data_IF_400537420894
#
_entry.id   IF_400537420894
#
_cell.length_a   1.000
_cell.length_b   1.000
_cell.length_c   1.000
_cell.angle_alpha   90.00
_cell.angle_beta   90.00
_cell.angle_gamma   90.00
#
_symmetry.space_group_name_H-M   'P 1'
#
loop_
_entity.id
_entity.type
_entity.pdbx_description
1 polymer ?
#
# COMPACT_ATOMS: atom_id res chain seq x y z
N UNK A 1 6.76 34.12 60.60
CA UNK A 1 7.17 33.53 61.55
C UNK A 1 7.33 32.16 60.94
N UNK A 2 8.28 31.44 61.19
CA UNK A 2 8.77 30.16 61.43
C UNK A 2 9.32 29.45 59.96
N UNK A 3 10.59 29.41 59.59
CA UNK A 3 12.15 28.90 59.15
C UNK A 3 11.82 27.58 59.80
N UNK A 4 12.02 26.89 59.05
CA UNK A 4 13.15 25.28 58.74
C UNK A 4 12.81 24.85 57.68
N UNK A 5 14.77 24.64 57.00
CA UNK A 5 15.41 24.13 57.11
C UNK A 5 16.03 22.82 56.55
N UNK A 6 16.64 22.75 55.00
CA UNK A 6 17.36 22.29 54.30
C UNK A 6 18.18 21.71 54.99
N UNK A 7 19.08 20.07 55.17
CA UNK A 7 20.21 19.84 54.87
C UNK A 7 21.23 19.29 53.99
N UNK A 8 21.81 19.46 53.55
CA UNK A 8 22.99 19.26 52.28
C UNK A 8 23.59 17.65 52.47
N UNK A 9 23.93 17.29 51.36
CA UNK A 9 24.96 16.41 51.49
C UNK A 9 25.58 15.54 52.58
N UNK A 10 26.37 14.65 51.86
CA UNK A 10 27.74 14.55 51.77
C UNK A 10 28.05 13.49 50.29
N UNK A 11 29.50 14.47 49.84
CA UNK A 11 30.36 13.51 48.99
C UNK A 11 31.02 12.43 49.62
N UNK A 12 31.72 11.26 48.52
CA UNK A 12 32.52 10.55 48.57
C UNK A 12 32.77 9.91 47.39
N UNK A 13 34.44 10.54 47.18
CA UNK A 13 35.12 9.86 46.03
C UNK A 13 35.42 8.44 46.04
N UNK A 14 35.22 8.34 44.34
CA UNK A 14 36.75 8.15 43.83
C UNK A 14 37.40 7.18 43.90
N UNK A 15 36.93 6.35 42.86
CA UNK A 15 38.35 5.03 42.16
C UNK A 15 38.64 4.70 40.80
N UNK A 16 39.30 5.28 40.27
CA UNK A 16 39.48 4.50 38.80
C UNK A 16 40.40 3.84 38.45
N UNK A 17 39.66 2.91 37.78
CA UNK A 17 40.98 2.02 36.95
C UNK A 17 39.93 1.85 35.42
N UNK A 18 41.29 1.91 34.43
CA UNK A 18 41.82 1.81 33.42
C UNK A 18 41.40 0.37 33.12
N UNK A 19 40.73 -0.55 31.84
CA UNK A 19 41.64 -1.00 31.01
C UNK A 19 40.65 -1.51 29.69
N UNK A 20 41.87 -1.14 28.82
CA UNK A 20 41.63 -1.79 27.39
C UNK A 20 40.88 -2.81 27.13
N UNK A 21 40.61 -3.28 26.04
CA UNK A 21 40.48 -4.46 25.21
C UNK A 21 40.28 -4.19 24.00
N UNK A 22 41.43 -4.34 23.65
CA UNK A 22 41.32 -4.30 22.05
C UNK A 22 40.95 -5.65 21.87
N UNK A 23 39.85 -5.75 21.05
CA UNK A 23 39.24 -7.19 19.99
C UNK A 23 40.08 -6.74 18.63
N UNK A 24 41.50 -7.58 18.49
CA UNK A 24 42.13 -8.20 17.25
C UNK A 24 41.33 -8.82 16.25
N UNK A 25 40.58 -8.31 15.10
CA UNK A 25 39.88 -9.26 14.14
C UNK A 25 40.99 -9.71 13.30
N UNK A 26 41.15 -11.14 13.22
CA UNK A 26 42.05 -11.74 12.66
C UNK A 26 41.29 -12.31 10.99
N UNK A 27 41.83 -11.45 10.14
CA UNK A 27 41.54 -11.97 8.32
C UNK A 27 42.25 -13.35 7.70
N UNK A 28 41.92 -13.85 8.06
CA UNK A 28 42.05 -15.17 7.37
C UNK A 28 42.09 -15.34 5.99
N UNK A 29 42.97 -14.93 5.05
CA UNK A 29 43.19 -15.73 3.53
C UNK A 29 43.00 -17.08 3.69
N UNK A 30 42.64 -17.54 2.64
CA UNK A 30 42.86 -18.59 2.16
C UNK A 30 42.98 -18.86 0.67
N UNK A 31 44.50 -19.28 -0.26
CA UNK A 31 44.57 -19.04 -1.44
C UNK A 31 43.85 -20.25 -2.04
N UNK A 32 43.97 -20.38 -3.61
CA UNK A 32 43.50 -21.43 -4.39
C UNK A 32 44.23 -22.60 -4.16
N UNK A 33 43.83 -23.75 -4.97
CA UNK A 33 44.70 -25.37 -5.13
C UNK A 33 43.90 -25.87 -5.85
N UNK A 34 44.25 -25.83 -7.63
CA UNK A 34 43.43 -26.58 -8.36
C UNK A 34 43.99 -27.84 -8.31
N UNK A 35 43.06 -28.59 -8.67
CA UNK A 35 43.56 -30.26 -9.36
C UNK A 35 42.47 -30.91 -10.27
N UNK A 36 42.78 -30.99 -11.08
CA UNK A 36 42.33 -32.03 -12.45
C UNK A 36 41.88 -33.32 -12.13
N UNK A 37 40.88 -33.67 -11.94
CA UNK A 37 41.36 -35.63 -12.39
C UNK A 37 40.35 -35.58 -13.67
N UNK A 38 40.40 -36.83 -14.81
CA UNK A 38 39.93 -37.17 -15.92
C UNK A 38 39.23 -38.44 -15.67
N UNK A 39 38.03 -38.40 -16.12
CA UNK A 39 37.61 -39.85 -16.25
C UNK A 39 36.06 -39.98 -17.17
N UNK A 40 36.75 -40.61 -17.93
CA UNK A 40 35.45 -41.56 -18.81
C UNK A 40 35.11 -42.60 -18.75
N UNK A 41 33.72 -42.81 -19.26
CA UNK A 41 33.44 -43.96 -19.98
C UNK A 41 31.75 -44.30 -20.09
N UNK A 42 31.40 -43.93 -20.95
CA UNK A 42 30.69 -44.43 -22.22
C UNK A 42 29.88 -45.13 -22.22
N UNK A 43 28.90 -45.42 -23.68
CA UNK A 43 27.94 -46.17 -24.11
C UNK A 43 26.63 -46.42 -23.43
N UNK A 44 25.24 -46.70 -24.40
CA UNK A 44 25.34 -46.65 -25.79
C UNK A 44 23.80 -46.06 -25.50
N UNK A 45 23.10 -45.73 -26.50
CA UNK A 45 22.32 -45.28 -28.04
C UNK A 45 21.32 -46.11 -27.77
N UNK A 46 20.43 -45.60 -28.99
CA UNK A 46 19.94 -45.31 -29.76
C UNK A 46 18.40 -44.69 -30.03
N UNK A 47 17.59 -44.13 -30.98
CA UNK A 47 17.80 -43.66 -32.40
C UNK A 47 17.04 -42.80 -32.95
N UNK A 48 16.86 -41.93 -34.00
CA UNK A 48 15.83 -41.37 -34.68
C UNK A 48 15.92 -40.22 -34.90
N UNK A 49 16.34 -39.73 -35.75
CA UNK A 49 16.63 -38.94 -36.61
C UNK A 49 15.11 -37.86 -36.89
N UNK A 50 15.55 -36.20 -37.27
CA UNK A 50 15.16 -35.52 -38.20
C UNK A 50 15.80 -34.17 -37.80
N UNK A 51 16.89 -33.34 -38.89
CA UNK A 51 17.08 -32.34 -38.48
C UNK A 51 16.09 -31.09 -38.86
N UNK A 52 16.57 -29.43 -38.13
CA UNK A 52 16.25 -28.74 -38.79
C UNK A 52 17.26 -27.75 -38.10
N UNK A 53 17.81 -26.53 -38.33
CA UNK A 53 18.64 -26.14 -38.14
C UNK A 53 17.97 -24.80 -37.87
N UNK A 54 18.29 -23.92 -36.57
CA UNK A 54 17.91 -22.93 -36.37
C UNK A 54 18.97 -22.17 -34.80
N UNK A 55 19.82 -21.37 -35.07
CA UNK A 55 20.46 -20.58 -34.34
C UNK A 55 19.79 -19.47 -33.38
N UNK A 56 19.64 -19.78 -32.34
CA UNK A 56 19.14 -18.60 -31.28
C UNK A 56 19.82 -18.65 -29.90
N UNK A 57 20.48 -17.37 -29.72
CA UNK A 57 21.41 -16.82 -28.82
C UNK A 57 20.42 -16.79 -27.65
N UNK A 58 20.69 -17.85 -26.71
CA UNK A 58 20.48 -17.86 -25.66
C UNK A 58 21.09 -16.01 -24.72
N UNK A 59 20.24 -15.23 -24.58
CA UNK A 59 20.40 -13.98 -23.79
C UNK A 59 20.07 -14.68 -22.08
N UNK A 60 21.23 -15.05 -21.75
CA UNK A 60 20.79 -15.15 -20.12
C UNK A 60 20.19 -13.73 -19.40
N UNK A 61 19.06 -14.24 -19.44
CA UNK A 61 18.00 -13.17 -18.83
C UNK A 61 18.06 -13.07 -17.02
N UNK A 62 18.88 -12.87 -16.60
CA UNK A 62 18.42 -12.73 -15.18
C UNK A 62 17.42 -13.28 -14.65
N UNK A 63 17.22 -13.90 -13.78
CA UNK A 63 16.08 -14.23 -12.52
C UNK A 63 16.20 -13.41 -11.42
N UNK A 64 15.22 -12.14 -11.50
CA UNK A 64 15.02 -11.21 -10.88
C UNK A 64 13.79 -12.52 -10.02
N UNK A 65 14.50 -13.04 -8.87
CA UNK A 65 13.44 -14.08 -7.97
C UNK A 65 12.35 -13.28 -7.49
N UNK A 66 11.45 -13.59 -8.18
CA UNK A 66 10.29 -12.65 -7.30
C UNK A 66 10.06 -13.48 -5.71
N UNK A 67 10.29 -12.64 -4.77
CA UNK A 67 9.50 -13.00 -3.87
C UNK A 67 9.00 -14.17 -3.48
N UNK A 68 8.72 -15.48 -3.06
CA UNK A 68 8.11 -16.60 -3.15
C UNK A 68 6.54 -16.15 -1.87
N UNK A 69 5.70 -16.58 -2.44
CA UNK A 69 4.71 -16.39 -1.39
C UNK A 69 4.94 -17.29 -0.19
N UNK A 70 4.70 -16.47 1.35
CA UNK A 70 4.40 -17.82 2.16
C UNK A 70 4.13 -19.09 1.90
N UNK A 71 4.79 -20.12 2.75
CA UNK A 71 4.62 -21.15 2.45
C UNK A 71 3.42 -21.52 3.84
N UNK A 72 2.23 -22.00 3.48
CA UNK A 72 0.65 -21.77 4.30
C UNK A 72 0.81 -22.19 5.44
N UNK A 73 0.61 -21.44 6.87
CA UNK A 73 1.23 -22.13 8.25
C UNK A 73 -0.40 -23.21 8.33
N UNK A 74 0.02 -23.87 9.19
CA UNK A 74 -0.57 -25.05 9.62
C UNK A 74 -1.59 -24.59 11.00
N UNK A 75 -2.83 -23.82 10.47
CA UNK A 75 -3.78 -23.34 11.06
C UNK A 75 -5.37 -23.79 10.86
N UNK A 76 -5.89 -23.87 11.24
CA UNK A 76 -7.79 -23.61 11.20
C UNK A 76 -7.90 -23.05 10.38
N UNK A 77 -7.56 -21.74 10.30
CA UNK A 77 -7.73 -20.49 9.93
C UNK A 77 -6.65 -19.72 9.15
N UNK A 78 -6.31 -19.17 7.93
CA UNK A 78 -5.13 -18.57 7.61
C UNK A 78 -5.82 -17.81 6.89
N UNK A 79 -4.61 -16.11 7.31
CA UNK A 79 -5.13 -14.99 6.40
C UNK A 79 -4.09 -14.66 5.68
N UNK A 80 -3.85 -13.91 4.49
CA UNK A 80 -3.28 -13.41 4.01
C UNK A 80 -3.16 -11.70 4.20
N UNK A 81 -2.39 -10.95 3.92
CA UNK A 81 -2.40 -9.41 4.30
C UNK A 81 -0.67 -8.69 3.92
N UNK A 82 -0.83 -7.03 4.08
CA UNK A 82 0.65 -6.88 4.21
C UNK A 82 0.79 -6.32 5.32
N UNK A 83 1.78 -6.35 5.77
CA UNK A 83 2.55 -5.99 7.17
C UNK A 83 2.15 -5.43 7.84
N UNK A 84 1.38 -4.05 7.58
CA UNK A 84 0.61 -2.87 8.74
C UNK A 84 -0.92 -3.90 9.23
N UNK A 85 -1.56 -4.83 8.00
CA UNK A 85 -2.69 -5.03 8.19
C UNK A 85 -2.80 -6.24 9.39
N UNK A 86 -1.76 -6.99 8.64
CA UNK A 86 -1.41 -8.00 9.43
C UNK A 86 -0.93 -7.86 10.57
N UNK A 87 0.02 -6.87 11.43
CA UNK A 87 0.22 -6.54 12.72
C UNK A 87 -0.86 -6.07 13.42
N UNK A 88 -1.93 -5.60 12.77
CA UNK A 88 -2.95 -5.19 13.17
C UNK A 88 -4.44 -6.37 13.93
N UNK A 89 -4.28 -7.19 12.86
CA UNK A 89 -5.07 -8.00 12.77
C UNK A 89 -4.89 -9.40 13.69
N UNK A 90 -3.18 -9.70 13.69
CA UNK A 90 -2.76 -10.74 14.38
C UNK A 90 -3.55 -11.33 15.88
N UNK A 91 -3.28 -10.42 16.47
CA UNK A 91 -3.62 -10.85 18.11
C UNK A 91 -5.22 -10.74 18.09
N UNK A 92 -5.85 -10.04 17.76
CA UNK A 92 -7.45 -9.86 17.74
C UNK A 92 -7.82 -11.61 16.87
N UNK A 93 -7.63 -11.81 15.80
CA UNK A 93 -7.62 -13.22 15.13
C UNK A 93 -7.53 -14.34 15.98
N UNK A 94 -6.28 -14.14 16.57
CA UNK A 94 -5.98 -15.37 17.60
C UNK A 94 -6.96 -15.20 18.49
N UNK A 95 -6.95 -14.45 19.46
CA UNK A 95 -7.98 -14.36 20.51
C UNK A 95 -9.50 -14.58 20.27
N UNK A 96 -10.28 -14.34 19.35
CA UNK A 96 -11.39 -14.74 18.38
C UNK A 96 -11.44 -15.96 17.97
N UNK A 97 -9.97 -17.07 17.28
CA UNK A 97 -9.81 -18.43 17.54
C UNK A 97 -9.73 -19.05 18.50
N UNK A 98 -9.41 -19.00 19.59
CA UNK A 98 -9.07 -19.26 21.14
C UNK A 98 -10.46 -18.89 21.38
N UNK A 99 -11.57 -18.14 21.45
CA UNK A 99 -12.97 -18.12 21.81
C UNK A 99 -13.83 -19.10 21.52
N UNK A 100 -13.31 -19.35 19.76
CA UNK A 100 -14.25 -20.34 18.63
C UNK A 100 -13.43 -21.68 18.89
N UNK A 101 -12.67 -22.19 19.54
CA UNK A 101 -11.70 -23.40 19.47
C UNK A 101 -10.91 -23.57 18.09
N UNK A 102 -9.95 -22.45 17.42
CA UNK A 102 -9.79 -22.92 16.05
C UNK A 102 -8.58 -22.08 16.07
N UNK A 103 -7.55 -22.35 15.85
CA UNK A 103 -6.30 -21.62 15.44
C UNK A 103 -6.46 -20.67 14.51
N UNK A 104 -5.92 -19.31 14.61
CA UNK A 104 -5.90 -18.82 13.30
C UNK A 104 -4.48 -18.38 12.86
N UNK A 105 -3.83 -18.55 11.94
CA UNK A 105 -2.89 -17.96 11.39
C UNK A 105 -2.85 -16.94 10.57
N UNK A 106 -2.48 -15.65 11.02
CA UNK A 106 -2.00 -14.12 9.66
C UNK A 106 -0.80 -13.89 9.33
N UNK A 107 -0.69 -14.17 7.72
CA UNK A 107 0.91 -14.35 7.24
C UNK A 107 1.09 -12.66 6.34
N UNK A 108 2.16 -12.47 6.40
CA UNK A 108 2.62 -11.31 5.72
C UNK A 108 2.75 -11.53 4.04
N UNK A 109 2.13 -11.13 3.22
CA UNK A 109 3.03 -11.05 2.07
C UNK A 109 3.40 -9.93 1.04
N UNK A 110 4.63 -9.28 1.79
CA UNK A 110 4.92 -8.19 1.10
C UNK A 110 5.35 -7.81 -0.43
N UNK A 111 5.94 -8.99 -1.25
CA UNK A 111 5.85 -8.62 -2.58
C UNK A 111 4.58 -9.05 -3.32
N UNK A 112 3.83 -8.66 -4.40
CA UNK A 112 3.35 -9.12 -5.18
C UNK A 112 1.89 -9.94 -4.54
N UNK A 113 1.20 -9.28 -3.79
CA UNK A 113 0.50 -9.88 -2.80
C UNK A 113 -0.96 -10.50 -3.48
N UNK A 114 -1.50 -9.79 -5.11
CA UNK A 114 -1.86 -10.02 -5.44
C UNK A 114 -2.23 -11.71 -6.20
N UNK A 115 -0.81 -11.45 -7.28
CA UNK A 115 -0.11 -12.26 -7.64
C UNK A 115 0.15 -13.62 -7.26
N UNK A 116 0.45 -13.43 -6.06
CA UNK A 116 1.41 -14.61 -5.23
C UNK A 116 -0.06 -15.66 -4.49
N UNK A 117 -1.50 -14.70 -4.66
CA UNK A 117 -2.89 -15.09 -3.64
C UNK A 117 -3.29 -15.43 -4.72
N UNK A 118 -3.54 -15.24 -5.93
CA UNK A 118 -4.35 -15.65 -7.21
C UNK A 118 -3.33 -17.37 -7.37
N UNK A 119 -2.37 -17.46 -7.63
CA UNK A 119 -1.47 -18.17 -7.54
C UNK A 119 -1.63 -19.41 -6.75
N UNK A 120 -1.38 -19.19 -5.61
CA UNK A 120 -0.75 -20.08 -4.64
C UNK A 120 -3.02 -20.74 -4.16
N UNK A 121 -3.44 -20.06 -4.60
CA UNK A 121 -5.21 -20.00 -4.17
C UNK A 121 -5.29 -21.34 -5.43
N UNK A 122 -5.09 -21.10 -6.80
CA UNK A 122 -5.19 -21.84 -7.91
C UNK A 122 -4.44 -23.40 -7.61
N UNK A 123 -2.59 -23.16 -7.21
CA UNK A 123 -2.58 -24.78 -6.50
C UNK A 123 -3.28 -24.88 -5.16
N UNK A 124 -3.94 -24.75 -4.64
CA UNK A 124 -4.67 -25.00 -3.62
C UNK A 124 -3.75 -25.32 -2.06
N UNK A 125 -2.77 -24.06 -2.31
CA UNK A 125 -2.01 -24.12 -0.84
C UNK A 125 -1.99 -22.84 -0.61
N UNK A 126 -2.94 -21.91 -0.66
CA UNK A 126 -3.15 -20.46 -0.61
C UNK A 126 -3.92 -20.71 0.58
N UNK A 127 -4.03 -19.03 0.97
CA UNK A 127 -4.92 -19.04 2.62
C UNK A 127 -6.39 -19.28 2.65
N UNK A 128 -7.08 -18.91 3.55
CA UNK A 128 -8.58 -19.42 3.67
C UNK A 128 -9.18 -18.12 3.02
N UNK A 129 -8.37 -16.99 3.62
CA UNK A 129 -8.67 -15.16 3.50
C UNK A 129 -7.83 -14.56 3.04
N UNK A 130 -7.96 -13.57 2.32
CA UNK A 130 -7.12 -12.45 1.96
C UNK A 130 -7.73 -11.06 1.97
N UNK A 131 -7.01 -10.36 3.32
CA UNK A 131 -7.46 -8.87 3.62
C UNK A 131 -6.72 -7.88 2.39
N UNK A 132 -7.81 -7.23 1.71
CA UNK A 132 -6.89 -6.24 0.53
C UNK A 132 -7.79 -5.60 0.00
N UNK A 133 -7.35 -4.33 -1.07
CA UNK A 133 -8.67 -3.33 -1.18
C UNK A 133 -9.19 -4.07 -2.23
N UNK A 134 -10.71 -3.10 -2.36
CA UNK A 134 -11.45 -3.80 -3.06
C UNK A 134 -11.28 -3.44 -4.98
N UNK A 135 -10.44 -3.03 -5.43
CA UNK A 135 -10.21 -2.63 -6.90
C UNK A 135 -9.41 -3.86 -7.26
N UNK A 136 -9.26 -5.10 -6.44
CA UNK A 136 -8.67 -6.51 -6.40
C UNK A 136 -9.75 -7.51 -7.31
N UNK A 137 -11.26 -6.79 -6.73
CA UNK A 137 -12.82 -7.87 -6.87
C UNK A 137 -12.32 -8.43 -8.34
N UNK A 138 -12.89 -7.30 -9.46
CA UNK A 138 -12.45 -7.75 -10.90
C UNK A 138 -11.65 -8.61 -11.38
N UNK A 139 -10.17 -8.40 -10.98
CA UNK A 139 -9.09 -9.70 -11.03
C UNK A 139 -8.99 -10.78 -10.27
N UNK A 140 -9.46 -10.84 -9.44
CA UNK A 140 -9.70 -11.80 -8.18
C UNK A 140 -11.13 -12.64 -8.85
N UNK A 141 -12.05 -12.54 -9.17
CA UNK A 141 -13.08 -13.19 -10.09
C UNK A 141 -13.01 -13.82 -11.35
N UNK A 142 -12.16 -12.75 -12.26
CA UNK A 142 -11.46 -13.42 -13.36
C UNK A 142 -10.69 -14.34 -13.16
N UNK A 143 -10.14 -14.70 -12.36
CA UNK A 143 -9.43 -15.63 -12.02
C UNK A 143 -9.86 -16.77 -10.92
N UNK A 144 -10.89 -16.46 -10.97
CA UNK A 144 -11.65 -17.95 -10.01
C UNK A 144 -11.22 -17.68 -8.30
N UNK A 145 -10.26 -16.89 -7.74
CA UNK A 145 -9.93 -16.54 -6.47
C UNK A 145 -10.61 -16.80 -5.54
N UNK A 146 -11.61 -15.83 -5.57
CA UNK A 146 -12.77 -15.41 -4.72
C UNK A 146 -14.02 -16.31 -4.83
N UNK A 147 -14.65 -16.31 -3.36
CA UNK A 147 -16.35 -16.70 -3.64
C UNK A 147 -17.22 -15.26 -3.13
N UNK A 148 -18.30 -15.45 -3.75
CA UNK A 148 -19.35 -14.58 -2.87
C UNK A 148 -19.87 -14.61 -1.67
N UNK A 149 -19.87 -14.01 -1.12
CA UNK A 149 -20.49 -13.87 0.62
C UNK A 149 -21.36 -13.54 0.64
N UNK A 150 -22.13 -14.13 2.11
CA UNK A 150 -23.52 -13.65 2.24
C UNK A 150 -23.47 -13.07 3.63
N UNK A 151 -23.91 -11.88 4.03
CA UNK A 151 -24.06 -11.12 5.09
C UNK A 151 -25.39 -10.77 5.58
N UNK A 152 -25.44 -10.70 6.87
CA UNK A 152 -26.94 -10.71 7.29
C UNK A 152 -27.49 -9.57 6.96
N UNK A 153 -28.30 -9.18 6.83
CA UNK A 153 -29.41 -7.63 6.75
C UNK A 153 -28.92 -7.17 7.88
N UNK A 154 -28.86 -7.85 9.31
CA UNK A 154 -27.84 -6.43 9.77
C UNK A 154 -26.74 -6.06 9.78
N UNK A 155 -25.86 -6.90 9.12
CA UNK A 155 -24.22 -6.69 8.84
C UNK A 155 -24.63 -5.48 8.20
N UNK A 156 -25.28 -6.15 6.76
CA UNK A 156 -25.35 -5.10 5.67
C UNK A 156 -26.08 -3.45 5.81
N UNK A 157 -26.73 -3.48 7.12
CA UNK A 157 -27.31 -2.08 7.63
C UNK A 157 -26.16 -1.52 8.40
N UNK A 158 -25.14 -1.83 8.80
CA UNK A 158 -24.53 -1.29 9.77
C UNK A 158 -23.25 -0.86 9.50
N UNK A 159 -23.14 -1.55 8.14
CA UNK A 159 -21.82 -0.93 6.73
C UNK A 159 -22.43 0.23 6.25
N UNK A 160 -21.80 1.40 6.10
CA UNK A 160 -22.19 2.40 5.33
C UNK A 160 -21.84 2.06 3.62
N UNK A 161 -22.40 2.72 2.73
CA UNK A 161 -23.22 2.41 1.36
C UNK A 161 -21.49 2.40 0.53
N UNK A 162 -20.74 3.26 1.09
CA UNK A 162 -19.25 3.37 -0.08
C UNK A 162 -18.63 2.18 -0.22
N UNK A 163 -18.79 1.26 1.40
CA UNK A 163 -18.65 0.16 2.12
C UNK A 163 -19.34 -1.41 1.46
N UNK A 164 -20.55 -1.01 1.58
CA UNK A 164 -20.90 -1.78 0.86
C UNK A 164 -21.41 -1.79 -1.28
N UNK A 165 -21.01 -0.45 -1.39
CA UNK A 165 -20.74 -0.66 -2.94
C UNK A 165 -19.49 -0.88 -3.01
N UNK A 166 -18.43 -0.73 -2.49
CA UNK A 166 -17.09 -1.08 -3.12
C UNK A 166 -17.16 -3.01 -2.55
N UNK A 167 -17.77 -3.24 -1.87
CA UNK A 167 -17.94 -4.71 -1.78
C UNK A 167 -18.40 -5.77 -2.57
N UNK A 168 -19.35 -4.88 -3.48
CA UNK A 168 -20.36 -5.14 -4.71
C UNK A 168 -19.75 -5.48 -6.26
N UNK A 169 -19.88 -6.25 -6.63
CA UNK A 169 -19.48 -6.55 -7.99
C UNK A 169 -20.39 -7.23 -8.80
N UNK A 170 -21.15 -6.92 -10.36
CA UNK A 170 -22.41 -7.32 -10.88
C UNK A 170 -23.47 -7.94 -9.80
N UNK A 171 -23.81 -7.47 -8.80
CA UNK A 171 -24.75 -7.36 -8.12
C UNK A 171 -24.27 -8.44 -7.02
N UNK A 172 -23.30 -9.36 -6.52
CA UNK A 172 -22.93 -9.90 -5.65
C UNK A 172 -21.79 -9.59 -4.87
N UNK A 173 -22.26 -9.53 -3.53
CA UNK A 173 -21.15 -9.00 -2.12
C UNK A 173 -20.07 -10.34 -2.64
N UNK A 174 -18.58 -9.65 -2.62
CA UNK A 174 -18.02 -10.56 -2.71
C UNK A 174 -16.64 -10.46 -0.93
N UNK A 175 -16.93 -9.74 -0.41
CA UNK A 175 -16.16 -9.80 1.20
C UNK A 175 -17.27 -8.48 2.07
N UNK A 176 -16.76 -8.83 3.19
CA UNK A 176 -16.42 -8.38 4.14
C UNK A 176 -15.73 -7.00 3.99
N UNK A 177 -16.55 -5.59 3.72
CA UNK A 177 -15.89 -4.39 3.87
C UNK A 177 -15.51 -3.95 5.58
N UNK A 178 -14.27 -3.38 6.08
CA UNK A 178 -14.34 -2.95 7.52
C UNK A 178 -13.88 -1.58 7.29
N UNK A 179 -12.96 -1.10 6.46
CA UNK A 179 -12.51 0.45 6.51
C UNK A 179 -12.48 0.84 5.37
N UNK A 180 -12.83 2.28 5.32
CA UNK A 180 -12.63 2.96 4.21
C UNK A 180 -11.18 4.26 4.03
N UNK A 181 -10.48 4.42 3.09
CA UNK A 181 -9.51 5.30 3.69
C UNK A 181 -8.95 6.10 1.88
N UNK A 182 -8.42 7.46 2.10
CA UNK A 182 -8.35 8.45 1.34
C UNK A 182 -6.59 9.03 1.56
N UNK A 183 -6.36 9.29 0.36
CA UNK A 183 -4.79 10.20 0.57
C UNK A 183 -5.39 11.69 1.03
N UNK A 184 -4.57 12.35 1.58
CA UNK A 184 -4.80 13.50 2.53
C UNK A 184 -3.20 14.16 2.37
N UNK A 185 -3.31 16.03 2.44
CA UNK A 185 -2.30 16.25 3.14
C UNK A 185 -2.05 16.84 4.30
N UNK A 186 -0.98 16.30 4.86
CA UNK A 186 -0.19 16.72 6.29
C UNK A 186 0.33 17.66 6.21
N UNK A 187 0.21 19.35 7.19
CA UNK A 187 1.24 20.16 6.83
C UNK A 187 1.90 19.81 8.74
N UNK A 188 2.90 20.09 8.34
CA UNK A 188 4.05 20.72 9.79
C UNK A 188 3.84 21.85 9.68
N UNK A 189 2.78 21.74 11.41
CA UNK A 189 2.80 23.41 11.82
C UNK A 189 4.17 23.56 12.43
N UNK A 190 5.33 23.03 12.46
CA UNK A 190 6.03 23.75 13.11
C UNK A 190 7.40 24.31 11.69
N UNK A 191 6.67 23.94 10.63
CA UNK A 191 7.41 24.11 9.48
C UNK A 191 6.33 25.30 8.41
N UNK A 192 5.49 25.46 8.20
CA UNK A 192 4.72 25.90 7.38
C UNK A 192 3.70 27.05 8.40
N UNK A 193 3.50 28.11 7.86
CA UNK A 193 2.44 28.62 8.30
C UNK A 193 1.14 28.58 7.11
N UNK A 194 1.40 27.84 6.10
CA UNK A 194 -0.15 27.65 5.10
C UNK A 194 -0.36 26.29 5.37
N UNK A 195 -0.69 25.63 6.48
CA UNK A 195 -1.23 24.34 6.62
C UNK A 195 -2.63 24.01 6.03
N UNK A 196 -3.12 24.98 5.02
CA UNK A 196 -4.25 24.00 4.22
C UNK A 196 -4.04 24.89 3.25
N UNK A 197 -2.93 24.60 2.37
CA UNK A 197 -3.11 25.25 0.85
C UNK A 197 -3.79 25.27 -0.10
N UNK A 198 -4.32 26.19 -0.64
CA UNK A 198 -5.25 26.17 -1.81
C UNK A 198 -5.41 25.29 -3.07
N UNK A 199 -3.89 25.68 -3.74
CA UNK A 199 -3.08 25.41 -4.92
C UNK A 199 -1.98 24.24 -4.51
N UNK A 200 -1.14 23.66 -5.13
CA UNK A 200 -0.17 23.23 -5.50
C UNK A 200 0.61 24.28 -5.18
N UNK A 201 0.87 25.04 -6.21
CA UNK A 201 1.52 26.33 -5.97
C UNK A 201 1.74 26.67 -5.15
N UNK A 202 1.05 27.07 -4.31
CA UNK A 202 1.04 27.41 -2.82
C UNK A 202 1.43 26.95 -1.92
N UNK A 203 1.15 25.66 -2.06
CA UNK A 203 2.03 24.59 -1.48
C UNK A 203 3.53 24.85 -1.86
N UNK A 204 3.88 24.65 -2.79
CA UNK A 204 5.09 24.41 -3.26
C UNK A 204 5.46 26.10 -2.50
N UNK A 205 5.26 27.27 -2.87
CA UNK A 205 6.05 28.62 -2.61
C UNK A 205 6.50 28.46 -1.03
N UNK A 206 4.87 27.76 0.21
CA UNK A 206 5.11 27.55 1.74
C UNK A 206 5.92 27.18 1.96
N UNK A 207 6.58 26.00 0.95
CA UNK A 207 7.36 24.37 1.67
C UNK A 207 8.85 25.65 1.03
N UNK A 208 8.82 26.00 0.60
CA UNK A 208 10.30 26.49 -0.28
C UNK A 208 10.60 27.48 0.78
N UNK A 209 9.38 28.66 1.26
CA UNK A 209 9.85 29.36 2.26
C UNK A 209 10.03 28.58 3.65
N UNK A 210 9.34 27.66 3.93
CA UNK A 210 9.80 26.66 5.42
C UNK A 210 11.63 26.35 5.67
N UNK A 211 11.99 26.15 4.41
CA UNK A 211 13.47 25.87 4.63
C UNK A 211 13.37 24.50 4.94
N UNK A 212 12.60 23.97 4.79
CA UNK A 212 12.20 22.14 5.00
C UNK A 212 13.63 21.20 3.74
N UNK A 213 14.34 20.36 4.06
CA UNK A 213 14.98 19.57 2.76
C UNK A 213 13.82 19.16 1.61
N UNK A 214 12.60 19.01 2.66
CA UNK A 214 11.66 18.06 1.56
C UNK A 214 10.41 19.34 1.37
N UNK A 215 10.06 19.42 0.22
CA UNK A 215 8.78 20.58 0.26
C UNK A 215 7.63 19.83 0.35
N UNK A 216 7.65 18.75 -0.04
CA UNK A 216 6.40 17.51 0.05
C UNK A 216 7.40 16.74 -0.03
N UNK A 217 6.96 15.51 1.20
CA UNK A 217 7.25 14.32 1.19
C UNK A 217 5.97 13.47 0.62
N UNK A 218 6.04 12.84 -0.74
CA UNK A 218 4.84 12.24 -1.39
C UNK A 218 5.85 10.92 -2.29
N UNK A 219 5.26 9.65 -1.75
CA UNK A 219 6.13 8.20 -2.22
C UNK A 219 6.02 8.51 -3.57
N UNK A 220 6.64 8.14 -4.75
CA UNK A 220 7.44 7.79 -5.54
C UNK A 220 8.27 6.53 -6.24
N UNK A 221 9.56 6.71 -5.73
CA UNK A 221 10.22 5.42 -5.91
C UNK A 221 10.98 5.64 -7.43
N UNK A 222 11.29 4.56 -7.46
CA UNK A 222 12.15 4.28 -8.69
C UNK A 222 11.22 3.75 -9.73
N UNK A 223 10.55 2.64 -9.39
CA UNK A 223 9.38 1.90 -10.31
C UNK A 223 8.01 2.93 -10.11
N UNK A 224 7.51 3.93 -9.20
CA UNK A 224 6.89 4.66 -9.51
C UNK A 224 5.70 4.07 -8.60
N UNK A 225 4.85 5.26 -8.04
CA UNK A 225 3.32 4.80 -7.57
C UNK A 225 2.43 5.50 -7.67
N UNK A 226 1.84 5.08 -8.89
CA UNK A 226 0.53 5.67 -9.10
C UNK A 226 -0.65 5.35 -8.14
N UNK A 227 -0.82 5.35 -7.30
CA UNK A 227 -1.68 5.24 -6.33
C UNK A 227 -1.50 6.64 -5.48
N UNK A 228 -0.21 6.68 -5.06
CA UNK A 228 0.10 8.31 -4.01
C UNK A 228 0.09 9.62 -5.13
N UNK A 229 0.92 9.16 -6.35
CA UNK A 229 0.40 10.30 -7.47
C UNK A 229 -0.95 10.68 -8.18
N UNK A 230 -1.80 9.84 -7.94
CA UNK A 230 -3.17 10.14 -8.30
C UNK A 230 -3.84 11.44 -8.16
N UNK A 231 -3.95 12.22 -7.12
CA UNK A 231 -4.01 12.90 -6.98
C UNK A 231 -3.78 14.18 -7.81
N UNK A 232 -2.56 14.58 -8.04
CA UNK A 232 -1.77 15.36 -9.14
C UNK A 232 -2.13 15.23 -10.65
N UNK A 233 -2.34 13.51 -10.92
CA UNK A 233 -2.53 13.42 -11.88
C UNK A 233 -4.13 13.52 -12.73
N UNK A 234 -4.87 13.51 -11.51
CA UNK A 234 -6.00 13.91 -12.26
C UNK A 234 -6.36 15.54 -12.10
N UNK A 235 -5.41 15.95 -10.90
CA UNK A 235 -5.51 17.57 -11.37
C UNK A 235 -4.97 17.64 -12.44
N UNK A 236 -3.76 17.29 -12.83
CA UNK A 236 -3.51 17.92 -14.29
C UNK A 236 -4.55 17.52 -15.23
N UNK A 237 -5.71 16.82 -15.44
CA UNK A 237 -6.10 16.18 -16.22
C UNK A 237 -6.19 14.63 -16.82
N UNK A 238 -5.60 13.99 -15.89
CA UNK A 238 -5.39 12.66 -16.30
C UNK A 238 -6.97 11.69 -15.79
N UNK A 239 -6.50 10.91 -16.46
CA UNK A 239 -8.12 9.54 -15.84
C UNK A 239 -7.50 8.15 -16.37
N UNK A 240 -8.30 7.25 -15.52
CA UNK A 240 -7.56 5.99 -16.24
C UNK A 240 -8.74 5.78 -17.17
N UNK A 241 -9.66 5.50 -16.79
CA UNK A 241 -10.65 4.77 -17.90
C UNK A 241 -11.43 5.84 -17.56
N UNK A 242 -12.43 5.69 -18.92
CA UNK A 242 -13.79 6.81 -19.54
C UNK A 242 -14.54 5.85 -18.30
N UNK A 243 -16.05 6.47 -18.67
CA UNK A 243 -17.60 6.03 -17.90
C UNK A 243 -18.33 5.94 -19.07
N UNK A 244 -18.70 4.22 -18.51
CA UNK A 244 -20.22 3.64 -19.75
C UNK A 244 -20.93 4.76 -19.55
N UNK A 245 -22.47 4.42 -19.64
CA UNK A 245 -23.67 5.43 -19.79
C UNK A 245 -24.34 5.00 -18.49
N UNK A 246 -24.14 4.29 -17.55
CA UNK A 246 -24.25 3.71 -16.33
C UNK A 246 -23.25 4.50 -15.02
N UNK A 247 -22.22 5.01 -15.79
CA UNK A 247 -21.27 5.91 -14.91
C UNK A 247 -20.10 4.75 -14.27
N UNK A 248 -20.22 3.90 -14.50
CA UNK A 248 -19.05 2.77 -14.26
C UNK A 248 -17.95 3.19 -15.06
N UNK A 249 -16.39 2.40 -15.20
CA UNK A 249 -14.95 2.88 -15.73
C UNK A 249 -15.56 1.70 -16.96
N UNK A 250 -15.11 2.39 -18.13
CA UNK A 250 -15.05 2.06 -19.46
C UNK A 250 -13.41 1.53 -19.84
N UNK A 251 -13.43 -0.21 -19.87
CA UNK A 251 -12.03 -0.61 -19.89
C UNK A 251 -11.52 -0.12 -22.04
N UNK A 252 -12.61 0.28 -22.37
CA UNK A 252 -12.50 0.60 -23.45
C UNK A 252 -11.90 2.14 -23.96
N UNK A 253 -11.66 2.89 -23.29
CA UNK A 253 -11.63 4.58 -23.24
C UNK A 253 -10.85 4.24 -21.73
N UNK A 254 -9.15 3.90 -21.94
CA UNK A 254 -8.16 4.33 -21.36
C UNK A 254 -7.72 5.97 -21.89
N UNK A 255 -7.45 6.26 -20.32
CA UNK A 255 -7.19 7.75 -20.35
C UNK A 255 -5.45 7.72 -20.48
N UNK A 256 -4.98 7.15 -20.23
CA UNK A 256 -3.50 7.07 -20.31
C UNK A 256 -2.84 7.16 -21.38
N UNK A 257 -2.22 7.89 -21.65
CA UNK A 257 -1.77 8.56 -23.11
C UNK A 257 -2.42 9.28 -23.99
N UNK A 258 -3.61 9.62 -23.50
CA UNK A 258 -4.12 11.06 -23.90
C UNK A 258 -4.03 12.35 -23.68
N UNK A 259 -4.53 13.33 -24.31
CA UNK A 259 -4.30 14.68 -24.14
C UNK A 259 -4.32 15.18 -22.82
N UNK A 260 -4.80 14.78 -21.85
CA UNK A 260 -5.11 15.07 -20.52
C UNK A 260 -3.84 14.10 -19.22
N UNK A 261 -3.96 13.21 -19.87
CA UNK A 261 -2.65 12.42 -19.03
C UNK A 261 -1.41 13.21 -19.46
N UNK A 262 -1.03 13.75 -21.10
CA UNK A 262 0.02 14.11 -20.88
C UNK A 262 0.30 15.65 -20.25
N UNK A 263 -0.64 16.17 -20.62
CA UNK A 263 -0.67 17.66 -19.51
C UNK A 263 -0.52 17.37 -18.05
N UNK A 264 -1.45 15.95 -17.49
CA UNK A 264 -0.69 16.00 -16.30
C UNK A 264 0.50 15.66 -15.88
N UNK A 265 1.67 14.99 -16.95
CA UNK A 265 2.94 14.42 -16.97
C UNK A 265 3.61 15.91 -17.09
N UNK A 266 3.26 16.78 -17.58
CA UNK A 266 3.83 18.52 -17.91
C UNK A 266 4.26 18.73 -16.83
N UNK A 267 3.14 18.77 -15.68
CA UNK A 267 2.87 19.25 -14.46
C UNK A 267 4.07 18.13 -13.29
N UNK A 268 3.89 16.90 -13.09
CA UNK A 268 5.01 16.20 -12.76
C UNK A 268 6.18 16.72 -13.13
N UNK A 269 6.77 16.93 -14.23
CA UNK A 269 7.71 16.89 -14.62
C UNK A 269 8.72 18.52 -13.82
N UNK A 270 7.66 19.22 -14.02
CA UNK A 270 7.85 20.62 -13.38
C UNK A 270 8.40 20.72 -12.00
N UNK A 271 7.20 19.98 -11.39
CA UNK A 271 7.47 19.60 -9.93
C UNK A 271 8.88 18.82 -9.57
N UNK A 272 8.84 18.22 -10.61
CA UNK A 272 10.39 17.09 -10.33
C UNK A 272 11.45 18.08 -10.72
N UNK A 273 11.53 18.79 -11.99
CA UNK A 273 12.58 20.12 -12.10
C UNK A 273 12.72 20.84 -11.15
N UNK A 274 12.09 21.20 -10.27
CA UNK A 274 11.85 22.35 -9.11
C UNK A 274 12.28 21.33 -7.58
N UNK A 275 12.74 19.51 -7.84
CA UNK A 275 13.17 19.31 -6.68
C UNK A 275 11.50 19.11 -5.59
N UNK A 276 10.66 19.65 -5.99
CA UNK A 276 9.46 19.07 -5.36
C UNK A 276 9.18 17.56 -5.26
N UNK A 277 8.91 17.27 -6.31
CA UNK A 277 9.29 15.41 -6.42
C UNK A 277 10.20 14.64 -6.95
N UNK A 278 10.39 13.66 -5.34
CA UNK A 278 11.92 13.10 -5.65
C UNK A 278 11.72 11.61 -5.80
N UNK A 279 12.22 10.37 -6.63
CA UNK A 279 12.45 9.13 -6.72
C UNK A 279 12.93 8.52 -5.60
N UNK A 280 13.54 9.30 -4.84
CA UNK A 280 14.44 9.55 -3.57
C UNK A 280 13.50 9.13 -2.90
N UNK A 281 12.15 9.28 -2.86
CA UNK A 281 11.29 9.22 -1.64
C UNK A 281 10.11 7.62 -1.88
N UNK A 282 9.93 7.09 -1.08
CA UNK A 282 9.80 5.63 -1.15
C UNK A 282 8.09 6.01 -0.43
N UNK A 283 7.66 4.78 0.03
CA UNK A 283 6.58 4.39 0.69
C UNK A 283 7.73 4.26 2.10
N UNK A 284 8.93 3.58 2.06
CA UNK A 284 9.49 2.63 3.27
C UNK A 284 9.95 4.03 3.94
N UNK A 285 10.25 5.39 3.28
CA UNK A 285 10.49 6.44 4.25
C UNK A 285 10.00 7.61 4.39
N UNK A 286 9.18 8.04 3.51
CA UNK A 286 8.40 9.12 3.52
C UNK A 286 7.67 9.37 4.82
N UNK A 287 6.87 8.76 5.21
CA UNK A 287 6.32 8.93 6.70
C UNK A 287 7.65 9.36 7.31
N UNK A 288 8.49 8.49 7.12
CA UNK A 288 9.95 8.89 8.72
C UNK A 288 10.50 10.36 8.18
N UNK A 289 10.46 10.50 6.79
CA UNK A 289 10.87 12.10 6.42
C UNK A 289 10.34 13.29 6.82
N UNK A 290 9.08 12.57 7.13
CA UNK A 290 7.92 13.93 7.69
C UNK A 290 8.16 14.00 9.64
N UNK A 291 7.50 12.86 9.93
CA UNK A 291 8.25 12.69 11.25
C UNK A 291 9.50 12.90 11.89
N UNK A 292 10.49 12.90 11.30
CA UNK A 292 11.77 13.60 11.11
C UNK A 292 12.05 14.56 11.52
N UNK A 293 10.95 15.88 10.43
CA UNK A 293 11.29 16.81 10.66
C UNK A 293 11.56 17.77 9.20
N UNK A 294 11.53 16.69 8.52
CA UNK A 294 12.52 16.95 7.52
C UNK A 294 11.28 17.60 5.96
N UNK A 295 10.34 17.18 6.16
CA UNK A 295 9.88 17.62 5.04
C UNK A 295 8.31 18.38 5.40
N UNK A 296 7.91 19.78 4.93
CA UNK A 296 6.62 20.66 5.05
C UNK A 296 5.57 19.93 4.86
N UNK A 297 4.97 19.25 4.30
CA UNK A 297 4.30 18.68 3.83
C UNK A 297 4.66 17.09 3.36
N UNK A 298 3.28 16.19 3.70
CA UNK A 298 3.34 14.67 3.17
C UNK A 298 1.92 14.40 2.60
N UNK A 299 2.20 14.14 1.64
CA UNK A 299 0.75 13.43 1.34
C UNK A 299 0.63 12.06 0.99
N UNK A 300 -0.08 11.31 2.30
CA UNK A 300 -0.30 9.84 2.50
C UNK A 300 -1.63 9.95 3.47
N UNK A 301 -2.10 8.26 3.55
CA UNK A 301 -3.39 8.02 3.90
C UNK A 301 -3.34 7.96 5.44
N UNK A 302 -4.51 7.69 6.20
CA UNK A 302 -4.50 7.24 7.99
C UNK A 302 -3.56 6.64 8.07
N UNK A 303 -3.27 5.60 7.24
CA UNK A 303 -2.04 4.78 8.18
C UNK A 303 -0.75 5.17 8.21
N UNK A 304 -0.47 7.06 8.19
CA UNK A 304 0.14 7.86 8.66
C UNK A 304 -0.05 8.22 10.29
N UNK A 305 -0.85 8.15 10.81
CA UNK A 305 -1.56 8.81 11.62
C UNK A 305 -0.67 8.24 12.78
N UNK A 306 -1.10 6.94 13.12
CA UNK A 306 0.15 6.32 14.06
C UNK A 306 1.25 6.78 14.17
N UNK A 307 2.02 7.00 13.62
CA UNK A 307 3.25 7.34 13.40
C UNK A 307 3.55 8.59 13.55
N UNK A 308 2.48 9.86 13.11
CA UNK A 308 2.52 11.17 13.62
C UNK A 308 2.46 11.43 14.45
N UNK A 309 1.47 10.79 15.50
CA UNK A 309 0.97 11.65 16.82
C UNK A 309 1.83 10.21 17.90
N UNK A 310 3.12 9.66 17.03
CA UNK A 310 3.87 8.88 18.34
C UNK A 310 4.67 9.38 17.93
N UNK A 311 5.36 10.36 17.02
CA UNK A 311 6.27 11.28 16.75
C UNK A 311 6.02 12.73 17.55
N UNK A 312 4.49 12.91 18.06
CA UNK A 312 4.37 14.21 18.68
C UNK A 312 4.21 15.40 17.94
N UNK A 313 4.34 15.07 16.73
CA UNK A 313 3.63 16.46 15.78
C UNK A 313 2.83 17.33 16.13
N UNK A 314 2.82 18.56 15.75
CA UNK A 314 2.21 19.34 15.52
C UNK A 314 1.96 20.05 14.21
N UNK A 315 0.59 19.18 13.80
CA UNK A 315 0.43 18.96 12.22
C UNK A 315 -1.00 19.45 12.11
N UNK A 316 -1.47 19.75 11.09
CA UNK A 316 -2.76 20.19 10.19
C UNK A 316 -3.44 18.85 9.05
N UNK A 317 -4.14 18.41 8.90
CA UNK A 317 -4.82 17.19 8.04
C UNK A 317 -5.91 18.33 6.72
N UNK A 318 -5.76 18.13 6.01
CA UNK A 318 -6.38 18.49 5.06
C UNK A 318 -6.85 17.83 3.76
N UNK A 319 -7.30 18.56 2.80
CA UNK A 319 -7.54 17.99 1.36
C UNK A 319 -6.31 18.23 0.49
N UNK A 320 -5.94 17.06 -0.40
CA UNK A 320 -5.08 17.67 -1.17
C UNK A 320 -5.94 18.69 -2.05
N UNK A 321 -4.79 19.65 -2.28
CA UNK A 321 -5.29 20.75 -3.08
C UNK A 321 -4.78 20.38 -4.93
N UNK A 322 -5.29 21.22 -5.23
CA UNK A 322 -5.15 20.74 -7.02
C UNK A 322 -4.06 22.06 -8.04
N UNK A 323 -3.89 21.46 -9.03
CA UNK A 323 -3.09 23.02 -9.95
C UNK A 323 -4.13 24.21 -9.96
N UNK A 324 -3.61 25.34 -9.86
CA UNK A 324 -3.74 26.28 -9.87
C UNK A 324 -5.02 26.48 -11.40
N UNK A 325 -6.19 26.99 -11.37
CA UNK A 325 -6.72 26.99 -12.83
C UNK A 325 -6.66 25.94 -13.56
N UNK A 326 -6.75 24.68 -12.74
CA UNK A 326 -6.48 23.34 -13.35
C UNK A 326 -7.82 22.36 -12.74
N UNK A 327 -8.35 21.37 -12.80
CA UNK A 327 -8.78 20.57 -12.27
C UNK A 327 -9.25 20.43 -10.24
N UNK A 328 -9.99 19.68 -10.01
CA UNK A 328 -9.35 19.61 -8.51
C UNK A 328 -8.77 18.26 -8.13
N UNK A 329 -7.94 17.91 -7.42
CA UNK A 329 -7.30 17.02 -6.85
C UNK A 329 -8.28 15.58 -6.35
N UNK A 330 -8.24 14.79 -7.26
CA UNK A 330 -9.04 13.83 -6.85
C UNK A 330 -8.62 12.69 -6.30
N UNK A 331 -8.28 12.36 -5.16
CA UNK A 331 -7.02 11.19 -4.61
C UNK A 331 -8.40 9.81 -4.74
N UNK A 332 -8.06 8.45 -4.66
CA UNK A 332 -8.55 7.13 -4.33
C UNK A 332 -9.43 7.17 -3.40
N UNK A 333 -10.62 6.39 -3.51
CA UNK A 333 -11.24 6.13 -1.87
C UNK A 333 -11.28 4.66 -2.06
N UNK A 334 -10.41 4.11 -1.17
CA UNK A 334 -9.89 2.82 -0.66
C UNK A 334 -11.02 1.94 0.12
N UNK A 335 -11.10 0.87 -0.20
CA UNK A 335 -12.19 0.00 1.19
C UNK A 335 -11.12 -1.05 1.25
N UNK A 336 -10.98 -1.09 2.32
CA UNK A 336 -10.22 -2.68 2.88
C UNK A 336 -11.70 -3.66 3.01
N UNK A 337 -11.55 -4.93 2.29
CA UNK A 337 -12.06 -5.78 2.39
C UNK A 337 -11.53 -7.31 3.15
N UNK A 338 -12.74 -8.30 3.66
CA UNK A 338 -12.08 -9.43 4.10
C UNK A 338 -12.41 -10.35 2.89
N UNK A 339 -11.47 -11.16 2.02
CA UNK A 339 -12.39 -12.02 0.92
C UNK A 339 -11.88 -13.14 1.34
N UNK A 340 -13.20 -14.46 1.12
CA UNK A 340 -12.95 -15.63 1.00
C UNK A 340 -12.43 -16.42 -0.12
N UNK A 341 -11.19 -17.10 -0.27
CA UNK A 341 -10.78 -17.75 -1.20
C UNK A 341 -11.30 -19.05 -1.93
N UNK A 342 -11.47 -19.17 -3.01
CA UNK A 342 -12.33 -20.07 -3.59
C UNK A 342 -11.59 -21.60 -3.42
N UNK A 343 -10.34 -21.33 -3.21
CA UNK A 343 -9.99 -22.72 -3.14
C UNK A 343 -9.11 -23.17 -1.56
N UNK A 344 -9.79 -22.23 -0.54
CA UNK A 344 -8.97 -22.68 0.16
C UNK A 344 -9.29 -23.26 0.92
N UNK A 345 -8.41 -24.58 2.11
CA UNK A 345 -8.76 -24.97 2.60
C UNK A 345 -9.77 -25.72 3.51
N UNK A 346 -9.93 -24.54 3.96
CA UNK A 346 -10.87 -24.42 5.38
C UNK A 346 -11.83 -23.35 4.76
N UNK A 347 -12.59 -23.23 3.78
CA UNK A 347 -13.55 -22.25 3.49
C UNK A 347 -14.54 -22.28 4.37
N UNK A 348 -15.31 -23.09 4.93
CA UNK A 348 -16.16 -22.97 6.15
C UNK A 348 -15.77 -22.29 7.48
N UNK A 349 -14.32 -22.54 8.07
CA UNK A 349 -14.08 -21.52 9.11
C UNK A 349 -13.61 -20.20 8.07
N UNK A 350 -13.43 -20.01 7.49
CA UNK A 350 -13.46 -18.74 6.70
C UNK A 350 -14.87 -18.08 6.66
N UNK A 351 -15.68 -18.71 6.56
CA UNK A 351 -17.16 -18.06 6.39
C UNK A 351 -17.62 -17.57 7.29
N UNK A 352 -17.08 -18.68 8.50
CA UNK A 352 -17.52 -18.83 10.42
C UNK A 352 -16.90 -17.19 10.56
N UNK A 353 -15.80 -17.46 10.52
CA UNK A 353 -14.79 -16.21 10.92
C UNK A 353 -15.47 -14.38 10.19
N UNK A 354 -15.85 -14.90 9.06
CA UNK A 354 -16.61 -13.61 8.62
C UNK A 354 -17.44 -13.45 8.92
N UNK A 355 -18.30 -13.96 8.79
CA UNK A 355 -19.47 -13.47 9.27
C UNK A 355 -19.82 -13.63 11.17
N UNK A 356 -18.96 -14.13 11.80
CA UNK A 356 -18.45 -13.73 12.98
C UNK A 356 -18.21 -12.38 13.54
N UNK A 357 -17.31 -12.07 12.70
CA UNK A 357 -16.83 -10.50 12.49
C UNK A 357 -18.03 -9.39 11.99
N UNK A 358 -18.73 -9.44 11.14
CA UNK A 358 -19.87 -9.31 10.64
C UNK A 358 -20.63 -8.72 11.49
N UNK A 359 -20.86 -9.40 12.64
CA UNK A 359 -21.91 -9.65 13.70
C UNK A 359 -21.52 -9.21 14.69
N UNK A 360 -20.34 -9.08 15.52
CA UNK A 360 -19.66 -8.43 16.34
C UNK A 360 -18.46 -7.94 16.12
N UNK A 361 -18.01 -6.42 15.73
CA UNK A 361 -17.32 -6.19 15.55
C UNK A 361 -16.02 -5.36 16.23
N UNK A 362 -15.81 -6.63 17.55
CA UNK A 362 -14.62 -6.45 18.34
C UNK A 362 -13.54 -6.80 17.54
N UNK A 363 -13.13 -7.89 16.47
CA UNK A 363 -12.27 -7.59 15.87
C UNK A 363 -11.71 -6.56 15.08
N UNK A 364 -12.62 -5.93 14.59
CA UNK A 364 -12.30 -4.37 13.72
C UNK A 364 -11.90 -3.92 15.19
N UNK A 365 -12.49 -3.50 15.93
CA UNK A 365 -12.44 -2.77 17.23
C UNK A 365 -11.54 -2.54 17.75
N UNK A 366 -10.34 -3.85 18.09
CA UNK A 366 -9.11 -4.02 18.41
C UNK A 366 -7.73 -4.07 17.37
N UNK A 367 -8.42 -4.19 15.55
CA UNK A 367 -7.44 -3.50 14.68
C UNK A 367 -7.21 -2.36 14.71
N UNK A 368 -8.37 -0.95 15.06
CA UNK A 368 -7.85 0.00 15.27
C UNK A 368 -6.91 1.07 15.91
N UNK A 369 -6.25 0.66 17.07
CA UNK A 369 -5.70 1.07 18.17
C UNK A 369 -4.10 1.35 16.93
N UNK A 370 -3.90 -0.16 16.47
CA UNK A 370 -2.73 -0.48 15.82
C UNK A 370 -2.30 0.19 14.49
N UNK A 371 -3.38 0.38 13.60
CA UNK A 371 -4.03 0.74 12.11
C UNK A 371 -5.14 1.51 12.50
N UNK A 372 -5.18 2.52 12.26
CA UNK A 372 -5.99 3.72 12.74
C UNK A 372 -6.51 3.58 11.15
N UNK A 373 -7.74 2.88 10.20
CA UNK A 373 -8.34 3.42 9.29
C UNK A 373 -9.78 3.46 9.51
N UNK A 374 -10.43 4.91 8.96
CA UNK A 374 -11.93 4.64 9.53
C UNK A 374 -12.76 3.97 9.28
N UNK A 375 -13.62 2.74 9.93
CA UNK A 375 -13.98 2.01 9.97
C UNK A 375 -15.49 2.12 8.98
N UNK A 376 -15.66 1.34 8.39
CA UNK A 376 -17.40 1.39 7.31
C UNK A 376 -18.54 0.76 8.24
N UNK A 377 -18.30 0.31 9.35
CA UNK A 377 -19.60 0.29 10.72
C UNK A 377 -19.79 1.09 11.18
N UNK A 378 -20.77 1.66 11.16
CA UNK A 378 -21.72 2.98 11.71
C UNK A 378 -21.53 3.03 13.63
N UNK A 379 -21.89 1.49 13.77
CA UNK A 379 -21.41 1.56 15.45
C UNK A 379 -20.07 2.05 15.49
N UNK A 380 -18.97 1.59 15.50
CA UNK A 380 -17.44 2.03 15.23
C UNK A 380 -16.95 3.12 15.34
N UNK A 381 -17.53 3.46 14.28
CA UNK A 381 -17.36 5.42 13.25
C UNK A 381 -17.79 5.95 15.18
N UNK A 382 -19.43 5.56 15.44
CA UNK A 382 -20.30 6.64 16.85
C UNK A 382 -19.02 6.29 18.08
N UNK A 383 -18.78 5.25 18.39
CA UNK A 383 -17.85 4.99 19.47
C UNK A 383 -16.71 5.48 18.81
N UNK A 384 -16.00 5.70 17.88
CA UNK A 384 -14.30 6.23 17.90
C UNK A 384 -14.18 7.42 17.77
N UNK A 385 -16.01 8.11 17.25
CA UNK A 385 -15.57 9.52 16.69
C UNK A 385 -14.95 10.54 18.04
N UNK A 386 -15.50 10.44 19.33
CA UNK A 386 -14.89 11.48 20.34
C UNK A 386 -13.61 11.33 20.33
N UNK A 387 -13.26 9.81 20.43
CA UNK A 387 -11.07 9.52 20.68
C UNK A 387 -10.27 10.09 19.76
N UNK A 388 -11.13 10.22 18.68
CA UNK A 388 -10.27 10.03 17.10
C UNK A 388 -11.15 10.98 15.90
N UNK A 389 -10.88 12.81 15.97
CA UNK A 389 -11.37 13.78 14.88
C UNK A 389 -11.03 13.38 13.20
N UNK A 390 -9.54 12.90 13.76
CA UNK A 390 -8.57 12.65 12.48
C UNK A 390 -9.03 11.88 11.53
N UNK A 391 -9.75 10.53 12.39
CA UNK A 391 -10.59 9.44 11.88
C UNK A 391 -11.70 9.94 10.94
N UNK A 392 -12.64 10.84 11.70
CA UNK A 392 -14.18 11.31 10.78
C UNK A 392 -13.77 12.43 9.39
N UNK A 393 -12.78 13.25 10.00
CA UNK A 393 -11.99 13.95 9.09
C UNK A 393 -11.45 13.60 7.69
N UNK A 394 -10.76 12.06 7.51
CA UNK A 394 -10.56 11.54 6.74
C UNK A 394 -11.80 10.86 6.30
N UNK A 395 -12.58 10.05 7.07
CA UNK A 395 -14.10 9.37 6.06
C UNK A 395 -14.60 10.25 5.48
N UNK A 396 -14.85 11.73 6.13
CA UNK A 396 -15.21 12.89 5.27
C UNK A 396 -14.75 13.15 4.08
N UNK A 397 -13.52 13.33 4.27
CA UNK A 397 -12.51 13.19 2.77
C UNK A 397 -12.19 12.36 1.66
N UNK A 398 -12.16 10.94 2.32
CA UNK A 398 -12.72 9.93 1.86
C UNK A 398 -14.09 9.86 0.85
N UNK A 399 -15.57 9.76 1.54
CA UNK A 399 -17.06 10.23 0.81
C UNK A 399 -16.88 11.03 -0.16
N UNK A 400 -15.44 12.25 -0.86
CA UNK A 400 -15.83 13.20 -1.79
C UNK A 400 -14.19 12.57 -2.73
N UNK A 401 -13.76 11.29 -2.53
CA UNK A 401 -12.65 10.52 -3.34
C UNK A 401 -13.04 10.08 -4.20
N UNK A 402 -12.51 9.66 -5.12
CA UNK A 402 -12.37 8.99 -6.52
C UNK A 402 -12.64 7.34 -6.10
N UNK A 403 -13.86 6.80 -6.29
CA UNK A 403 -13.93 5.16 -6.18
C UNK A 403 -12.63 4.76 -7.17
N UNK A 404 -11.82 3.85 -6.55
CA UNK A 404 -10.72 3.33 -7.08
C UNK A 404 -11.72 2.01 -8.55
N UNK A 405 -11.67 1.73 -9.45
CA UNK A 405 -12.32 1.22 -10.32
C UNK A 405 -12.03 -0.16 -10.23
N UNK A 406 -12.72 -1.26 -9.51
CA UNK A 406 -12.89 -2.46 -9.29
C UNK A 406 -13.33 -3.58 -10.89
N UNK A 407 -12.62 -3.20 -11.95
CA UNK A 407 -12.59 -3.64 -13.02
C UNK A 407 -11.31 -4.49 -13.12
N UNK A 408 -10.98 -5.87 -13.91
CA UNK A 408 -10.03 -6.42 -14.17
C UNK A 408 -8.86 -6.00 -14.62
N UNK A 409 -9.47 -4.90 -15.66
CA UNK A 409 -8.13 -4.00 -16.15
C UNK A 409 -7.46 -2.89 -15.85
N UNK A 410 -7.70 -2.84 -13.70
CA UNK A 410 -7.46 -2.04 -12.90
C UNK A 410 -5.88 -2.48 -13.00
N UNK A 411 -5.78 -3.70 -12.97
CA UNK A 411 -4.23 -4.53 -12.60
C UNK A 411 -3.56 -4.25 -13.22
N UNK A 412 -3.76 -3.83 -14.70
CA UNK A 412 -2.97 -3.08 -15.36
C UNK A 412 -2.22 -1.91 -16.04
N UNK A 413 -3.29 -0.91 -14.71
CA UNK A 413 -2.82 -0.09 -15.00
C UNK A 413 -1.17 0.48 -14.18
N UNK A 414 -1.42 -0.27 -13.01
CA UNK A 414 -0.38 0.45 -11.39
C UNK A 414 0.96 0.68 -11.84
N UNK A 415 1.61 -0.56 -13.09
CA UNK A 415 3.10 -1.02 -13.23
C UNK A 415 2.92 0.03 -14.34
N UNK A 416 2.40 0.01 -15.48
CA UNK A 416 3.45 1.21 -16.67
C UNK A 416 2.72 2.88 -15.89
N UNK A 417 2.10 2.81 -15.53
CA UNK A 417 1.63 4.54 -15.46
C UNK A 417 2.40 4.67 -13.82
N UNK A 418 3.06 4.24 -13.11
CA UNK A 418 4.13 4.28 -12.31
C UNK A 418 5.06 4.96 -12.59
N UNK A 419 5.81 3.89 -13.52
CA UNK A 419 7.09 3.58 -14.25
C UNK A 419 6.78 5.27 -15.17
N UNK A 420 6.04 5.50 -15.90
CA UNK A 420 6.34 6.61 -16.47
C UNK A 420 6.31 8.05 -15.72
N UNK A 421 5.26 7.74 -14.75
CA UNK A 421 5.07 9.39 -13.85
C UNK A 421 6.88 9.28 -13.14
N UNK A 422 7.45 8.27 -12.80
CA UNK A 422 8.76 8.31 -11.99
C UNK A 422 9.73 9.08 -13.06
N UNK A 423 9.51 8.47 -14.57
CA UNK A 423 10.99 8.73 -14.98
C UNK A 423 10.20 10.04 -15.99
N UNK A 424 9.22 10.57 -15.39
CA UNK A 424 9.15 12.22 -16.23
C UNK A 424 9.04 13.06 -14.94
N UNK A 425 9.65 12.78 -13.92
CA UNK A 425 9.66 12.95 -12.67
C UNK A 425 11.34 13.71 -13.05
N UNK A 426 11.87 12.39 -13.05
CA UNK A 426 13.37 12.55 -13.53
C UNK A 426 13.69 13.09 -14.49
N UNK A 427 12.13 13.78 -15.71
CA UNK A 427 12.93 14.53 -16.70
C UNK A 427 12.75 14.15 -18.04
N UNK A 428 11.63 12.59 -18.19
CA UNK A 428 11.57 11.92 -19.42
C UNK A 428 10.32 13.10 -19.63
N UNK A 429 10.26 12.91 -21.89
CA UNK A 429 9.25 13.27 -22.12
C UNK A 429 7.80 13.07 -21.74
N UNK A 430 7.26 13.77 -21.12
CA UNK A 430 5.54 13.48 -20.92
C UNK A 430 4.80 13.14 -21.93
N UNK A 431 4.86 12.85 -22.96
CA UNK A 431 4.04 12.76 -23.98
C UNK A 431 4.83 11.06 -24.18
N UNK A 432 5.80 10.54 -24.58
CA UNK A 432 6.48 9.55 -25.08
C UNK A 432 6.30 8.75 -24.06
N UNK A 433 6.63 8.94 -22.36
CA UNK A 433 6.33 8.48 -21.43
C UNK A 433 4.82 7.79 -21.36
N UNK A 434 3.61 8.78 -21.47
CA UNK A 434 2.57 8.51 -21.03
C UNK A 434 1.61 7.88 -22.44
N UNK A 435 2.32 8.03 -23.97
CA UNK A 435 1.95 7.05 -24.56
C UNK A 435 2.39 5.52 -24.81
N UNK A 436 3.27 5.47 -24.45
CA UNK A 436 3.81 3.99 -24.37
C UNK A 436 3.39 3.57 -22.72
N UNK A 437 2.79 4.05 -22.06
CA UNK A 437 2.20 3.82 -20.74
C UNK A 437 1.03 3.17 -21.06
N UNK A 438 0.02 4.01 -21.90
CA UNK A 438 -1.59 3.68 -22.14
C UNK A 438 -1.00 2.30 -23.41
N UNK A 439 -0.06 2.36 -24.16
CA UNK A 439 -0.24 1.28 -25.12
C UNK A 439 -0.07 -0.38 -24.12
N UNK A 440 0.86 0.07 -22.69
CA UNK A 440 1.59 -1.65 -22.49
C UNK A 440 -0.10 -1.27 -21.73
N UNK A 441 -0.80 -0.95 -20.91
CA UNK A 441 -2.00 -0.73 -20.58
C UNK A 441 -2.90 -1.51 -21.26
N UNK A 442 -3.35 -0.99 -22.44
CA UNK A 442 -4.19 -1.68 -23.83
C UNK A 442 -3.74 -3.24 -24.16
N UNK A 443 -2.15 -3.42 -24.32
CA UNK A 443 -1.98 -4.64 -24.90
C UNK A 443 -2.22 -5.55 -23.24
N UNK A 444 -2.60 -5.12 -21.89
CA UNK A 444 -2.66 -6.22 -21.09
C UNK A 444 -4.44 -6.42 -20.62
N UNK A 445 -4.86 -5.74 -21.19
CA UNK A 445 -6.37 -5.82 -21.21
C UNK A 445 -7.24 -6.20 -22.27
#
# INVERSE_FOLDING_TARGET
MKTRHIPVAPHLRGTTISKENTVKIRRKTFLAASAATIGATALAACGGNNSNSGSSNASDGGKGGAAEAPERADADLVIWTDEKKANSLKDAAKKWGEANGMSVAVQIVATDPQANFITANQAGNGPDMILAAHDWIGNLIQNSAITPVQLSAKATESIDEIGMKAATYEGQVYGLPYAVETLVLYSNNALTDVPEPKTIEELVEAGKASGAEDILSLPIGEEGDAYHMEPLYTSGGGYLFGKTAEGDADPSDIGVGKEGSIAAGEKLKELGAEGVLKTSITGKNSIARFTDGKAAYLISGPWALADIQKAGMDYTMSAIPGFEGMNPAEPFAGVNLFFVAANGKNAVNAQTFLQSIAEDSTVIEEMFPINPLPPVNKEIQKKLAGEHPDMIKNAELASKALPMPAIPAMAAVWQPLGIAQANIVKGADPKDAMESAGEQIKSQI
#
